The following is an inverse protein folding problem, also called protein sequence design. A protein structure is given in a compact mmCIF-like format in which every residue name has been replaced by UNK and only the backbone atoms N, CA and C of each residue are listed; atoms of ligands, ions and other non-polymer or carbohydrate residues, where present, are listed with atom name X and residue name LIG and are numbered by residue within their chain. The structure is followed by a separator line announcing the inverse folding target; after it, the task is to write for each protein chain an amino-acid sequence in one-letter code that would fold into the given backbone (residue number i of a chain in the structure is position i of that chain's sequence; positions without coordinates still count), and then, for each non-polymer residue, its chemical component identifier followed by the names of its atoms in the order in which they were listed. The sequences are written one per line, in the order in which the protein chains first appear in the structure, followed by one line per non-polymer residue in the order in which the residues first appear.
data_IF_991079109620
#
_entry.id   IF_991079109620
#
_cell.length_a   1.000
_cell.length_b   1.000
_cell.length_c   1.000
_cell.angle_alpha   90.00
_cell.angle_beta   90.00
_cell.angle_gamma   90.00
#
_symmetry.space_group_name_H-M   'P 1'
#
loop_
_entity.id
_entity.type
_entity.pdbx_description
1 polymer ?
#
# COMPACT_ATOMS: atom_id res chain seq x y z
N UNK A 1 5.17 16.05 14.58
CA UNK A 1 4.43 15.64 15.66
C UNK A 1 3.91 14.43 16.84
N UNK A 2 3.81 14.54 17.84
CA UNK A 2 3.99 12.93 18.72
C UNK A 2 2.91 12.52 18.52
N UNK A 3 2.42 11.35 18.29
CA UNK A 3 0.87 11.05 18.45
C UNK A 3 0.73 10.21 19.99
N UNK A 4 -0.62 10.83 20.32
CA UNK A 4 -0.66 9.79 21.62
C UNK A 4 -1.74 8.92 21.52
N UNK A 5 -0.82 7.62 21.59
CA UNK A 5 -1.26 6.28 20.77
C UNK A 5 -1.35 5.19 22.34
N UNK A 6 -2.39 4.31 22.21
CA UNK A 6 -2.34 3.18 23.35
C UNK A 6 -1.67 1.96 22.30
N UNK A 7 -1.71 2.11 21.26
CA UNK A 7 -1.11 0.72 20.31
C UNK A 7 -0.86 1.50 19.01
N UNK A 8 0.01 0.65 18.28
CA UNK A 8 0.82 1.29 17.14
C UNK A 8 -0.37 1.43 15.94
N UNK A 9 -0.40 2.73 14.85
CA UNK A 9 -1.46 2.85 13.78
C UNK A 9 -0.49 2.92 13.08
N UNK A 10 -1.14 2.08 11.74
CA UNK A 10 -0.60 1.76 9.91
C UNK A 10 -1.19 2.93 9.55
N UNK A 11 -0.79 3.80 8.93
CA UNK A 11 -1.02 4.73 7.68
C UNK A 11 -0.83 3.84 6.56
N UNK A 12 -1.46 3.73 5.63
CA UNK A 12 -1.57 3.42 4.19
C UNK A 12 -2.41 4.14 2.77
N UNK A 13 -1.18 3.78 1.67
CA UNK A 13 -2.32 4.35 0.48
C UNK A 13 -1.38 3.64 -0.68
N UNK A 14 -2.35 3.88 -1.28
CA UNK A 14 -2.59 2.63 -2.44
C UNK A 14 -2.58 3.16 -3.64
N UNK A 15 -1.67 2.47 -4.96
CA UNK A 15 -2.03 2.85 -6.43
C UNK A 15 -2.30 1.80 -7.13
N UNK A 16 -3.50 1.63 -7.54
CA UNK A 16 -3.84 0.52 -8.30
C UNK A 16 -3.72 0.85 -9.88
N UNK A 17 -4.91 -0.52 -10.52
CA UNK A 17 -4.96 -0.29 -11.95
C UNK A 17 -6.62 0.23 -12.16
N UNK A 18 -7.53 0.65 -10.75
CA UNK A 18 -8.55 1.06 -10.98
C UNK A 18 -9.71 0.68 -10.11
N UNK A 19 -10.59 1.31 -9.53
CA UNK A 19 -11.44 1.45 -8.30
C UNK A 19 -12.11 0.44 -8.19
N UNK A 20 -12.25 -1.11 -9.44
CA UNK A 20 -12.84 -1.78 -8.55
C UNK A 20 -12.61 -3.08 -7.95
N UNK A 21 -12.73 -2.96 -6.98
CA UNK A 21 -12.38 -3.99 -5.64
C UNK A 21 -12.70 -5.66 -6.06
N UNK A 22 -13.61 -6.02 -7.39
CA UNK A 22 -13.23 -7.34 -7.77
C UNK A 22 -12.06 -7.67 -9.13
N UNK A 23 -11.57 -6.56 -9.90
CA UNK A 23 -10.89 -7.26 -11.24
C UNK A 23 -9.69 -6.08 -10.96
N UNK A 24 -10.06 -5.05 -10.22
CA UNK A 24 -8.15 -4.15 -9.75
C UNK A 24 -7.38 -4.64 -9.21
N UNK A 25 -6.26 -4.45 -9.44
CA UNK A 25 -5.00 -5.10 -8.96
C UNK A 25 -4.16 -3.57 -8.11
N UNK A 26 -3.67 -3.90 -6.96
CA UNK A 26 -2.18 -3.07 -6.51
C UNK A 26 -1.23 -3.14 -7.45
N UNK A 27 -0.51 -1.61 -7.75
CA UNK A 27 0.71 -1.74 -8.13
C UNK A 27 1.45 -0.91 -7.60
N UNK A 28 0.96 -0.54 -6.15
CA UNK A 28 1.87 0.45 -4.99
C UNK A 28 1.23 0.71 -4.00
N UNK A 29 2.33 -0.13 -3.09
CA UNK A 29 1.40 0.08 -1.63
C UNK A 29 2.43 0.91 -0.67
N UNK A 30 2.36 1.58 -0.01
CA UNK A 30 3.01 3.09 1.04
C UNK A 30 2.50 2.57 2.15
N UNK A 31 3.08 2.32 2.84
CA UNK A 31 3.28 2.38 4.61
C UNK A 31 4.06 2.66 5.74
N UNK A 32 3.42 3.74 7.03
CA UNK A 32 4.17 4.09 7.42
C UNK A 32 3.13 3.29 9.24
N UNK A 33 4.03 2.83 9.87
CA UNK A 33 4.10 2.63 11.02
C UNK A 33 4.60 3.49 12.56
N UNK A 34 3.29 4.10 13.05
CA UNK A 34 3.65 4.82 13.84
C UNK A 34 4.01 4.01 15.20
N UNK A 35 4.51 4.21 16.40
CA UNK A 35 4.48 3.45 17.43
C UNK A 35 4.34 4.15 18.63
N UNK A 36 3.73 3.90 20.06
CA UNK A 36 3.58 4.29 20.56
C UNK A 36 4.55 5.62 21.76
N UNK A 37 5.55 4.98 21.34
CA UNK A 37 6.54 5.30 21.58
C UNK A 37 6.94 6.71 20.67
N UNK A 38 6.82 7.09 19.63
CA UNK A 38 6.90 7.67 18.67
C UNK A 38 7.95 7.20 17.41
N UNK A 39 8.69 6.31 17.45
CA UNK A 39 9.13 5.22 16.41
C UNK A 39 7.96 4.99 15.62
N UNK A 40 9.44 4.91 14.40
CA UNK A 40 8.20 4.57 12.79
C UNK A 40 9.08 3.82 12.11
N UNK A 41 8.60 3.35 11.34
CA UNK A 41 8.79 2.13 10.69
C UNK A 41 8.00 2.55 8.89
N UNK A 42 9.30 3.05 7.86
CA UNK A 42 8.13 2.92 6.54
C UNK A 42 8.78 2.04 5.66
N UNK A 43 7.47 1.76 4.94
CA UNK A 43 7.80 1.13 3.49
C UNK A 43 7.18 1.51 2.39
N UNK A 44 7.48 1.42 1.54
CA UNK A 44 6.76 1.77 -0.26
C UNK A 44 7.79 0.36 -0.91
N UNK A 45 6.31 0.07 -1.63
CA UNK A 45 6.71 -1.23 -2.38
C UNK A 45 5.97 -0.90 -3.81
N UNK A 46 6.57 -1.09 -5.14
CA UNK A 46 6.15 -1.37 -5.95
C UNK A 46 5.58 -2.53 -6.22
N UNK A 47 5.23 -3.15 -7.12
CA UNK A 47 3.98 -4.43 -7.62
C UNK A 47 3.38 -4.87 -8.40
N UNK A 48 4.16 -6.00 -9.06
CA UNK A 48 3.99 -6.29 -10.69
C UNK A 48 1.92 -6.56 -10.43
N UNK A 49 1.07 -6.40 -10.70
CA UNK A 49 -0.34 -6.32 -10.97
C UNK A 49 -1.19 -7.61 -11.17
N UNK A 50 0.16 -8.24 -12.47
CA UNK A 50 -0.29 -9.37 -12.77
C UNK A 50 -1.02 -9.12 -14.56
N UNK A 51 -1.49 -7.58 -14.70
CA UNK A 51 -2.52 -7.32 -16.08
C UNK A 51 -1.99 -5.98 -16.28
N UNK A 52 -2.45 -5.76 -17.60
CA UNK A 52 -2.24 -4.50 -18.04
C UNK A 52 -2.40 -3.23 -16.85
N UNK A 53 -1.45 -1.79 -16.44
CA UNK A 53 -1.93 -0.98 -16.14
C UNK A 53 -2.54 0.22 -17.39
N UNK A 54 -3.94 0.48 -16.43
CA UNK A 54 -4.68 1.34 -17.78
C UNK A 54 -4.07 2.86 -17.83
N UNK A 55 -3.99 3.37 -19.05
CA UNK A 55 -3.64 4.55 -19.33
C UNK A 55 -4.07 5.76 -18.30
N UNK A 56 -5.11 5.63 -17.82
CA UNK A 56 -6.05 6.38 -17.37
C UNK A 56 -5.56 6.12 -15.72
N UNK A 57 -5.15 5.26 -15.46
CA UNK A 57 -4.91 5.10 -13.75
C UNK A 57 -3.27 5.48 -14.55
N UNK A 58 -2.17 5.23 -15.25
CA UNK A 58 -0.90 5.67 -15.53
C UNK A 58 -0.90 7.20 -15.54
N UNK A 59 -1.84 7.72 -16.14
CA UNK A 59 -2.03 9.29 -15.96
C UNK A 59 -2.28 10.19 -14.79
N UNK A 60 -2.97 9.21 -13.64
CA UNK A 60 -3.05 9.86 -12.36
C UNK A 60 -1.65 9.21 -11.30
N UNK A 61 -0.75 8.33 -11.30
CA UNK A 61 0.21 7.86 -10.62
C UNK A 61 1.21 7.72 -11.32
N UNK A 62 1.45 7.82 -12.13
CA UNK A 62 2.37 8.14 -13.28
C UNK A 62 4.18 6.47 -13.27
N UNK A 63 2.99 5.62 -13.27
CA UNK A 63 3.41 4.32 -12.96
C UNK A 63 2.99 3.57 -14.34
N UNK A 64 4.25 3.11 -15.33
CA UNK A 64 3.80 2.06 -15.69
C UNK A 64 4.19 0.65 -15.97
N UNK A 65 3.97 -0.56 -16.93
CA UNK A 65 3.96 -1.71 -16.67
C UNK A 65 5.41 -1.71 -16.94
N UNK A 66 6.44 -1.18 -17.30
CA UNK A 66 7.76 -0.94 -17.23
C UNK A 66 8.55 -1.04 -15.61
N UNK A 67 7.95 -0.21 -15.17
CA UNK A 67 7.74 0.78 -13.82
C UNK A 67 8.08 -0.73 -12.98
N UNK A 68 7.46 -2.20 -13.09
CA UNK A 68 6.45 -2.95 -12.21
C UNK A 68 7.06 -3.96 -13.18
N UNK A 69 7.24 -4.16 -14.45
CA UNK A 69 7.96 -5.70 -14.80
C UNK A 69 8.17 -6.77 -14.19
N UNK A 70 9.10 -6.26 -13.23
CA UNK A 70 10.14 -6.69 -12.37
C UNK A 70 10.20 -7.16 -10.88
N UNK A 71 8.85 -6.49 -10.27
CA UNK A 71 8.30 -6.58 -9.24
C UNK A 71 8.05 -7.43 -8.51
N UNK A 72 7.40 -7.60 -7.52
CA UNK A 72 7.25 -8.72 -6.70
C UNK A 72 5.68 -9.09 -7.09
N UNK A 73 4.97 -9.91 -7.45
CA UNK A 73 3.65 -9.84 -7.49
C UNK A 73 2.84 -9.88 -5.82
N UNK A 74 1.50 -9.80 -5.55
CA UNK A 74 0.98 -9.20 -4.10
C UNK A 74 1.09 -10.66 -3.11
N UNK A 75 0.71 -12.01 -4.05
CA UNK A 75 1.12 -12.86 -3.39
C UNK A 75 2.35 -13.09 -2.52
N UNK A 76 3.70 -12.64 -3.05
CA UNK A 76 5.17 -12.76 -2.64
C UNK A 76 5.20 -12.02 -1.42
N UNK A 77 4.20 -10.45 -1.14
CA UNK A 77 4.34 -9.84 -0.38
C UNK A 77 3.71 -9.83 0.69
N UNK A 78 2.31 -10.42 0.12
CA UNK A 78 0.78 -10.41 1.78
C UNK A 78 1.11 -10.57 2.98
N UNK A 79 2.00 -11.51 2.87
CA UNK A 79 2.48 -12.21 4.54
C UNK A 79 3.29 -10.70 4.81
N UNK A 80 4.38 -10.63 4.60
CA UNK A 80 5.54 -9.63 5.56
C UNK A 80 3.97 -8.29 5.47
N UNK A 81 3.33 -7.95 4.65
CA UNK A 81 2.46 -6.45 5.00
C UNK A 81 1.79 -6.80 5.95
N UNK A 82 1.07 -8.19 6.12
CA UNK A 82 -0.12 -8.52 7.28
C UNK A 82 0.67 -8.53 8.61
N UNK A 83 1.93 -8.95 8.39
CA UNK A 83 2.86 -9.04 9.91
C UNK A 83 3.30 -7.41 9.76
N UNK A 84 3.39 -6.93 9.22
CA UNK A 84 3.68 -5.56 9.48
C UNK A 84 2.32 -4.27 10.17
N UNK A 85 1.00 -4.80 9.18
CA UNK A 85 -0.18 -4.54 9.79
C UNK A 85 -0.74 -5.08 11.37
N UNK A 86 0.04 -6.12 11.58
CA UNK A 86 -0.65 -6.57 12.76
C UNK A 86 -0.46 -6.07 13.97
N UNK A 87 -1.78 -6.23 14.95
CA UNK A 87 -1.65 -4.99 16.39
C UNK A 87 -1.87 -3.71 15.94
N UNK A 88 -1.97 -3.47 14.72
CA UNK A 88 -2.44 -1.96 15.16
C UNK A 88 -3.36 -1.32 14.42
N UNK A 89 -4.34 0.08 15.05
CA UNK A 89 -5.44 0.02 14.00
C UNK A 89 -4.80 0.49 12.62
N UNK A 90 -5.89 0.65 11.75
CA UNK A 90 -5.61 0.78 10.46
C UNK A 90 -6.11 2.69 9.96
N UNK A 91 -5.05 3.30 9.66
CA UNK A 91 -5.77 4.60 8.98
C UNK A 91 -5.10 4.84 7.89
N UNK A 92 -6.06 5.55 6.77
CA UNK A 92 -6.21 6.01 5.52
C UNK A 92 -6.37 7.23 4.97
N UNK A 93 -6.56 7.83 4.12
CA UNK A 93 -7.90 8.33 3.55
C UNK A 93 -8.71 7.72 2.76
N UNK A 94 -9.94 7.90 3.12
CA UNK A 94 -11.12 6.94 2.36
C UNK A 94 -10.32 5.51 2.10
N UNK A 95 -9.89 5.06 3.31
CA UNK A 95 -9.70 3.26 3.17
C UNK A 95 -10.64 2.18 3.59
N UNK A 96 -11.87 3.01 3.75
CA UNK A 96 -13.35 2.27 3.85
C UNK A 96 -14.05 2.31 3.34
N UNK A 97 -14.29 2.76 2.33
CA UNK A 97 -14.61 2.39 0.92
C UNK A 97 -14.80 0.80 0.25
#
# INVERSE_FOLDING_TARGET
MKLNLDRPVVFFDLESTGTNILHDRIVEISVIKVFPDGSEVERTRRINPGIPIPAEATAVHHITDEDVKDAPRFEQIARSLAELFAGSDIAGFNSNR
#
